data_IF_192161537545
#
_entry.id   IF_192161537545
#
_cell.length_a   1.000
_cell.length_b   1.000
_cell.length_c   1.000
_cell.angle_alpha   90.00
_cell.angle_beta   90.00
_cell.angle_gamma   90.00
#
_symmetry.space_group_name_H-M   'P 1'
#
loop_
_entity.id
_entity.type
_entity.pdbx_description
1 polymer ?
#
# COMPACT_ATOMS: atom_id res chain seq x y z
N UNK A 1 3.86 -9.48 5.61
CA UNK A 1 4.42 -10.34 6.71
C UNK A 1 5.38 -11.56 6.33
N UNK A 2 4.99 -11.58 4.80
CA UNK A 2 5.68 -12.66 4.40
C UNK A 2 6.49 -11.92 3.03
N UNK A 3 7.52 -12.32 2.86
CA UNK A 3 8.80 -11.97 1.61
C UNK A 3 7.74 -12.37 0.28
N UNK A 4 8.07 -10.78 -0.63
CA UNK A 4 7.29 -10.51 -1.76
C UNK A 4 9.03 -10.64 -2.43
N UNK A 5 8.97 -10.54 -4.58
CA UNK A 5 10.24 -10.46 -4.84
C UNK A 5 10.50 -8.93 -4.07
N UNK A 6 10.07 -7.97 -4.38
CA UNK A 6 10.84 -6.75 -4.07
C UNK A 6 11.12 -6.41 -2.40
N UNK A 7 10.50 -7.24 -1.88
CA UNK A 7 11.00 -7.21 -0.33
C UNK A 7 12.21 -8.01 0.04
N UNK A 8 12.54 -9.23 -0.44
CA UNK A 8 13.18 -10.22 -0.09
C UNK A 8 14.44 -9.58 -0.13
N UNK A 9 15.25 -8.85 -0.62
CA UNK A 9 16.66 -8.76 -0.93
C UNK A 9 16.96 -7.21 -1.42
N UNK A 10 15.79 -6.42 -0.24
CA UNK A 10 15.73 -4.76 -1.11
C UNK A 10 16.65 -3.92 0.29
N UNK A 11 17.48 -3.23 -0.10
CA UNK A 11 18.92 -2.25 0.49
C UNK A 11 18.34 -0.70 0.73
N UNK A 12 17.03 -0.59 0.08
CA UNK A 12 16.26 0.90 0.62
C UNK A 12 16.89 1.84 1.48
N UNK A 13 17.40 3.02 1.61
CA UNK A 13 17.46 3.42 2.62
C UNK A 13 16.67 4.16 4.02
N UNK A 14 15.52 4.24 3.46
CA UNK A 14 14.68 4.32 4.70
C UNK A 14 13.94 3.47 5.05
N UNK A 15 13.53 2.39 3.86
CA UNK A 15 12.79 0.74 4.43
C UNK A 15 13.35 0.38 3.87
N UNK A 16 13.61 -1.50 4.16
CA UNK A 16 14.55 -2.34 3.20
C UNK A 16 14.08 -3.76 4.14
N UNK A 17 14.65 -5.00 3.99
CA UNK A 17 13.94 -6.36 3.91
C UNK A 17 14.45 -6.25 5.49
N UNK A 18 15.68 -5.85 6.57
CA UNK A 18 16.09 -5.91 7.45
C UNK A 18 14.88 -5.18 8.67
N UNK A 19 14.82 -3.75 8.00
CA UNK A 19 13.89 -3.68 9.06
C UNK A 19 12.59 -3.96 9.09
N UNK A 20 11.88 -3.93 7.60
CA UNK A 20 10.65 -4.46 7.46
C UNK A 20 10.55 -6.02 8.16
N UNK A 21 11.73 -6.85 8.58
CA UNK A 21 11.72 -8.29 8.97
C UNK A 21 11.83 -8.35 10.51
N UNK A 22 12.68 -7.04 11.02
CA UNK A 22 11.83 -6.42 12.36
C UNK A 22 11.08 -5.93 12.70
N UNK A 23 10.21 -5.43 12.17
CA UNK A 23 8.80 -4.86 12.36
C UNK A 23 7.74 -5.35 12.81
N UNK A 24 7.71 -6.34 11.24
CA UNK A 24 6.79 -7.77 11.65
C UNK A 24 7.08 -8.54 12.88
N UNK A 25 8.20 -9.20 12.92
CA UNK A 25 8.68 -9.64 14.35
C UNK A 25 7.84 -8.91 15.48
N UNK A 26 8.44 -7.63 15.80
CA UNK A 26 7.83 -6.76 16.51
C UNK A 26 6.39 -6.53 17.09
N UNK A 27 5.51 -6.20 15.51
CA UNK A 27 4.17 -6.25 15.65
C UNK A 27 3.38 -7.53 15.56
N UNK A 28 3.69 -8.18 14.81
CA UNK A 28 2.91 -9.78 15.45
C UNK A 28 3.80 -10.73 16.75
N UNK A 29 4.15 -10.08 17.71
CA UNK A 29 4.85 -10.75 18.92
C UNK A 29 3.86 -11.16 19.76
N UNK A 30 3.74 -12.15 20.17
CA UNK A 30 2.94 -12.90 20.90
C UNK A 30 1.51 -13.70 20.11
N UNK A 31 1.39 -13.36 19.13
CA UNK A 31 0.40 -13.38 17.79
C UNK A 31 0.92 -15.27 16.49
N UNK A 32 0.18 -15.76 16.87
CA UNK A 32 0.12 -16.95 16.04
C UNK A 32 0.23 -16.61 14.47
N UNK A 33 1.31 -16.85 14.27
CA UNK A 33 1.73 -16.35 12.68
C UNK A 33 1.10 -17.67 11.84
N UNK A 34 0.23 -18.89 12.34
CA UNK A 34 -0.52 -19.51 10.94
C UNK A 34 -1.65 -19.02 10.88
N UNK A 35 -2.20 -18.02 11.64
CA UNK A 35 -3.80 -18.00 12.06
C UNK A 35 -3.72 -16.50 12.61
N UNK A 36 -2.84 -15.67 11.68
CA UNK A 36 -3.05 -14.07 11.71
C UNK A 36 -4.34 -13.75 11.12
N UNK A 37 -4.69 -12.81 12.16
CA UNK A 37 -6.07 -12.14 11.60
C UNK A 37 -5.80 -10.95 9.99
N UNK A 38 -6.95 -10.92 9.42
CA UNK A 38 -6.59 -9.85 8.00
C UNK A 38 -6.44 -8.49 8.20
N UNK A 39 -7.03 -7.88 9.81
CA UNK A 39 -6.64 -6.64 9.91
C UNK A 39 -4.91 -6.28 10.85
N UNK A 40 -4.26 -7.76 10.77
CA UNK A 40 -2.87 -7.72 11.18
C UNK A 40 -2.40 -7.34 10.08
N UNK A 41 -2.66 -8.94 8.88
CA UNK A 41 -1.98 -8.80 7.86
C UNK A 41 -2.76 -8.72 6.38
N UNK A 42 -2.94 -7.47 5.94
CA UNK A 42 -4.39 -7.25 5.01
C UNK A 42 -4.26 -8.08 3.49
N UNK A 43 -2.45 -8.62 3.77
CA UNK A 43 -2.48 -8.86 2.04
C UNK A 43 -3.00 -10.67 2.00
N UNK A 44 -2.79 -10.88 3.43
CA UNK A 44 -3.44 -12.61 3.99
C UNK A 44 -4.93 -12.95 3.56
N UNK A 45 -6.02 -11.59 3.15
CA UNK A 45 -7.18 -11.51 3.27
C UNK A 45 -7.39 -12.66 1.78
N UNK A 46 -8.22 -13.60 1.60
CA UNK A 46 -8.59 -14.54 1.13
C UNK A 46 -9.83 -13.86 -0.27
N UNK A 47 -10.49 -13.56 0.67
CA UNK A 47 -12.14 -12.67 0.05
C UNK A 47 -12.23 -11.41 -0.12
N UNK A 48 -12.22 -10.43 -1.15
CA UNK A 48 -11.93 -9.29 -0.98
C UNK A 48 -13.51 -8.37 -1.29
N UNK A 49 -14.30 -9.36 -1.61
CA UNK A 49 -15.59 -9.13 -2.20
C UNK A 49 -16.34 -7.94 -0.61
N UNK A 50 -16.77 -6.54 -1.36
CA UNK A 50 -17.06 -5.88 -0.29
C UNK A 50 -16.23 -4.95 0.49
N UNK A 51 -15.11 -5.12 -0.37
CA UNK A 51 -14.34 -4.13 0.47
C UNK A 51 -14.19 -2.38 -0.09
N UNK A 52 -14.06 -1.17 0.29
CA UNK A 52 -13.95 -0.07 -0.28
C UNK A 52 -13.46 0.02 -1.35
N UNK A 53 -13.73 1.19 -2.69
CA UNK A 53 -12.96 1.65 -3.40
C UNK A 53 -11.51 1.93 -2.40
N UNK A 54 -10.50 2.03 -3.58
CA UNK A 54 -9.00 2.44 -2.56
C UNK A 54 -7.87 3.27 -3.85
N UNK A 55 -7.55 4.02 -3.21
CA UNK A 55 -6.13 4.50 -4.42
C UNK A 55 -5.23 4.49 -3.75
N UNK A 56 -3.98 3.88 -4.10
CA UNK A 56 -2.74 4.38 -3.25
C UNK A 56 -1.67 4.93 -4.50
N UNK A 57 -0.59 5.01 -3.82
CA UNK A 57 0.61 4.90 -4.78
C UNK A 57 2.05 4.34 -4.55
N UNK A 58 2.98 4.06 -5.19
CA UNK A 58 4.11 2.85 -4.49
C UNK A 58 5.15 3.05 -5.61
N UNK A 59 6.63 3.63 -4.83
CA UNK A 59 7.99 3.20 -5.92
C UNK A 59 8.24 1.77 -6.37
N UNK A 60 8.27 1.61 -7.30
CA UNK A 60 9.03 0.88 -8.35
C UNK A 60 10.09 -0.43 -8.04
N UNK A 61 11.07 0.22 -6.98
CA UNK A 61 12.27 -0.05 -6.35
C UNK A 61 12.11 -0.02 -4.72
N UNK A 62 10.95 0.13 -4.42
CA UNK A 62 11.05 -0.13 -2.81
C UNK A 62 9.91 -1.71 -2.23
N UNK A 63 10.62 -2.13 -0.92
CA UNK A 63 9.66 -3.45 -0.37
C UNK A 63 8.77 -3.53 -0.73
N UNK A 64 7.98 -2.46 -0.74
CA UNK A 64 5.79 -2.96 -0.32
C UNK A 64 5.61 -2.64 -2.21
N UNK A 65 6.57 -2.77 -3.12
CA UNK A 65 6.09 -2.83 -4.58
C UNK A 65 5.34 -4.01 -4.90
N UNK A 66 5.71 -5.41 -4.96
CA UNK A 66 4.91 -6.19 -5.27
C UNK A 66 3.92 -6.73 -4.58
N UNK A 67 3.62 -6.36 -2.85
CA UNK A 67 2.60 -6.74 -2.49
C UNK A 67 1.81 -5.88 -2.30
N UNK A 68 1.86 -4.63 -2.48
CA UNK A 68 0.96 -3.23 -3.22
C UNK A 68 0.20 -3.68 -4.42
N UNK A 69 1.08 -3.98 -5.66
CA UNK A 69 1.07 -4.18 -6.91
C UNK A 69 -0.80 -5.61 -6.71
N UNK A 70 -0.15 -6.93 -6.03
CA UNK A 70 -0.99 -7.46 -5.99
C UNK A 70 -2.03 -7.46 -4.62
N UNK A 71 -1.88 -6.83 -4.13
CA UNK A 71 -3.47 -6.55 -3.22
C UNK A 71 -4.26 -5.17 -4.38
N UNK A 72 -3.82 -4.45 -4.91
CA UNK A 72 -4.82 -3.78 -6.21
C UNK A 72 -5.12 -4.56 -7.16
N UNK A 73 -4.58 -5.73 -7.61
CA UNK A 73 -5.26 -6.49 -8.71
C UNK A 73 -5.89 -7.25 -8.19
N UNK A 74 -6.22 -7.46 -6.79
CA UNK A 74 -7.01 -8.49 -5.92
C UNK A 74 -8.57 -7.75 -6.15
N UNK A 75 -7.96 -6.34 -5.68
CA UNK A 75 -9.47 -5.66 -5.55
C UNK A 75 -10.09 -5.52 -6.86
N UNK A 76 -8.86 -5.30 -8.01
CA UNK A 76 -10.10 -5.80 -9.20
C UNK A 76 -10.60 -6.70 -10.10
N UNK A 77 -9.73 -7.48 -9.42
CA UNK A 77 -10.49 -9.03 -9.93
C UNK A 77 -11.92 -9.58 -9.00
N UNK A 78 -11.97 -8.45 -7.66
CA UNK A 78 -13.41 -8.68 -7.30
C UNK A 78 -14.48 -7.78 -7.30
N UNK A 79 -13.83 -7.04 -8.56
CA UNK A 79 -14.77 -6.02 -8.92
C UNK A 79 -15.04 -4.82 -8.54
N UNK A 80 -13.95 -4.24 -7.54
CA UNK A 80 -13.58 -3.15 -6.66
C UNK A 80 -13.09 -1.82 -7.81
N UNK A 81 -13.45 -0.58 -6.91
CA UNK A 81 -13.05 0.45 -8.17
C UNK A 81 -11.10 0.38 -7.27
N UNK A 82 -10.64 0.31 -8.22
CA UNK A 82 -8.91 0.10 -7.34
C UNK A 82 -7.60 1.09 -8.08
N UNK A 83 -7.07 2.59 -8.28
CA UNK A 83 -6.69 2.74 -9.03
C UNK A 83 -4.75 2.75 -7.67
N UNK A 84 -3.79 2.23 -8.48
CA UNK A 84 -2.74 2.09 -8.21
C UNK A 84 -1.47 3.03 -9.54
N UNK A 85 -1.00 4.29 -8.73
CA UNK A 85 -0.25 4.64 -9.60
C UNK A 85 1.62 4.08 -9.04
N UNK A 86 2.32 4.15 -9.88
CA UNK A 86 3.67 3.28 -9.31
C UNK A 86 4.71 4.48 -10.07
N UNK A 87 5.48 5.12 -9.32
CA UNK A 87 6.62 5.95 -9.41
C UNK A 87 7.91 5.16 -9.79
N UNK A 88 8.82 5.99 -10.25
CA UNK A 88 10.14 5.34 -10.68
C UNK A 88 11.16 5.90 -9.33
N UNK A 89 10.83 4.72 -8.41
CA UNK A 89 11.51 5.36 -7.08
C UNK A 89 11.64 4.20 -6.30
N UNK A 90 13.51 4.06 -5.92
CA UNK A 90 13.42 3.35 -4.43
C UNK A 90 13.67 3.81 -3.12
N UNK A 91 13.20 4.79 -2.85
CA UNK A 91 12.37 5.64 -1.56
C UNK A 91 11.43 5.93 -1.49
N UNK A 92 10.97 5.02 -0.29
CA UNK A 92 9.93 4.90 0.46
C UNK A 92 10.03 6.13 1.18
N UNK A 93 8.33 6.47 1.00
CA UNK A 93 7.96 7.96 1.63
C UNK A 93 8.52 8.79 0.79
N UNK A 94 9.20 8.58 -0.45
CA UNK A 94 9.47 9.99 -0.95
C UNK A 94 8.96 11.23 -1.27
N UNK A 95 7.85 11.02 -0.82
CA UNK A 95 6.70 11.74 -0.95
C UNK A 95 6.59 13.36 0.28
N UNK A 96 7.09 12.29 1.41
CA UNK A 96 7.62 13.08 2.44
C UNK A 96 9.09 13.32 2.80
N UNK A 97 9.59 12.30 2.44
CA UNK A 97 10.95 12.62 2.62
C UNK A 97 11.70 13.91 1.67
N UNK A 98 11.14 13.94 0.50
CA UNK A 98 11.50 14.76 -0.94
C UNK A 98 10.23 15.78 -1.33
N UNK A 99 10.12 16.60 -0.19
CA UNK A 99 8.28 17.20 -0.93
C UNK A 99 8.23 18.31 -1.91
N UNK A 100 9.60 18.41 -2.45
CA UNK A 100 9.63 19.56 -3.52
C UNK A 100 10.02 19.22 -4.73
N UNK A 101 10.65 17.89 -5.00
CA UNK A 101 11.28 17.26 -5.70
C UNK A 101 9.71 16.79 -6.66
N UNK A 102 9.83 17.53 -8.27
CA UNK A 102 8.88 16.79 -9.00
C UNK A 102 7.87 15.82 -8.68
N UNK A 103 8.68 14.60 -8.89
CA UNK A 103 7.90 13.36 -8.31
C UNK A 103 7.23 13.16 -7.22
N UNK A 104 7.31 13.81 -5.89
CA UNK A 104 6.30 14.20 -4.86
C UNK A 104 5.35 15.07 -4.88
N UNK A 105 5.95 16.04 -5.44
CA UNK A 105 4.52 17.06 -6.15
C UNK A 105 4.26 16.35 -7.16
N UNK A 106 3.64 15.69 -8.39
CA UNK A 106 3.16 14.79 -9.20
C UNK A 106 2.32 13.80 -8.08
N UNK A 107 3.04 12.85 -7.45
CA UNK A 107 2.48 12.13 -6.61
C UNK A 107 1.32 12.41 -5.45
N UNK A 108 1.71 14.04 -4.73
CA UNK A 108 0.60 14.60 -4.09
C UNK A 108 -0.49 15.20 -4.86
N UNK A 109 -0.38 15.93 -5.96
CA UNK A 109 -1.12 16.07 -6.85
C UNK A 109 -2.54 15.19 -7.19
N UNK A 110 -1.75 14.31 -7.94
CA UNK A 110 -2.47 12.71 -8.15
C UNK A 110 -3.41 12.60 -7.04
N UNK A 111 -3.07 12.32 -5.53
CA UNK A 111 -3.54 11.99 -4.85
C UNK A 111 -4.11 12.86 -4.51
N UNK A 112 -4.72 13.73 -4.10
CA UNK A 112 -5.42 14.81 -3.90
C UNK A 112 -6.61 14.84 -5.27
N UNK A 113 -6.55 14.55 -6.28
CA UNK A 113 -7.37 14.68 -7.23
C UNK A 113 -7.82 13.25 -7.34
N UNK A 114 -7.50 12.24 -6.71
CA UNK A 114 -8.16 10.59 -6.39
C UNK A 114 -9.23 11.10 -5.32
N UNK A 115 -8.36 11.60 -3.79
CA UNK A 115 -9.68 12.17 -2.62
C UNK A 115 -10.35 13.07 -3.20
N UNK A 116 -10.33 13.79 -3.99
CA UNK A 116 -11.60 14.85 -4.74
C UNK A 116 -12.59 13.64 -5.70
N UNK A 117 -12.03 12.94 -6.08
CA UNK A 117 -13.05 12.22 -7.14
C UNK A 117 -13.69 11.21 -6.22
N UNK A 118 -12.90 10.12 -4.98
CA UNK A 118 -13.51 9.94 -4.04
C UNK A 118 -15.03 10.21 -3.25
N UNK A 119 -14.53 11.65 -2.89
CA UNK A 119 -15.55 12.22 -2.22
C UNK A 119 -16.97 12.37 -3.11
N UNK A 120 -16.82 12.61 -4.29
CA UNK A 120 -17.76 12.91 -5.29
C UNK A 120 -18.79 11.56 -5.95
N UNK A 121 -18.02 10.35 -5.74
CA UNK A 121 -18.29 9.17 -6.02
C UNK A 121 -18.84 7.76 -5.55
N UNK A 122 -18.26 8.40 -3.95
CA UNK A 122 -18.02 7.37 -3.20
C UNK A 122 -18.90 7.48 -1.68
N UNK A 123 -18.62 8.75 -1.25
CA UNK A 123 -19.32 9.16 -0.11
C UNK A 123 -20.65 8.66 0.48
N UNK A 124 -20.74 8.45 1.24
CA UNK A 124 -22.20 7.64 1.44
C UNK A 124 -23.00 9.12 1.63
N UNK A 125 -24.33 9.12 1.52
CA UNK A 125 -25.28 10.19 2.29
C UNK A 125 -25.01 10.09 3.99
N UNK A 126 -24.61 11.37 4.43
CA UNK A 126 -24.69 11.50 5.62
C UNK A 126 -26.28 12.14 6.55
N UNK A 127 -26.97 10.68 7.46
CA UNK A 127 -28.11 11.35 7.73
C UNK A 127 -27.62 12.40 8.58
N UNK A 128 -28.33 13.92 8.50
CA UNK A 128 -28.68 15.08 8.88
C UNK A 128 -29.46 14.57 10.29
#
# INVERSE_FOLDING_TARGET
DRDTDSSRDNHGRVWNTRRNHLAWRLYLRGMDRAHLPPYAAPARLDDFAGLPPAYSFVGDGEPFYAETVNYFDRLRAAGIWAELDVYHTDMHAFDMMRPRDALSIQAAEAFLKSFDYAQGHFFAPQDK
#
